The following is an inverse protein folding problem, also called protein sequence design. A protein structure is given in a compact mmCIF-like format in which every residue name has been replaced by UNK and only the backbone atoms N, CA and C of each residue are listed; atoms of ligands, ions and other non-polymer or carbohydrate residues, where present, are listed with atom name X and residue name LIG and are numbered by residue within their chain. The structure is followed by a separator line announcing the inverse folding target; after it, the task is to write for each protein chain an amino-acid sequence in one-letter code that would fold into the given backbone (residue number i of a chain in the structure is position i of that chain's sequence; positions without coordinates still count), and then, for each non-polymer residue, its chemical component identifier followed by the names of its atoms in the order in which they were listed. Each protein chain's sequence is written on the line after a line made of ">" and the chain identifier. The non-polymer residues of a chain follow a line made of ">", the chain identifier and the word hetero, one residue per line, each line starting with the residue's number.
data_IF_046061647890
#
_entry.id   IF_046061647890
#
_cell.length_a   1.000
_cell.length_b   1.000
_cell.length_c   1.000
_cell.angle_alpha   90.00
_cell.angle_beta   90.00
_cell.angle_gamma   90.00
#
_symmetry.space_group_name_H-M   'P 1'
#
loop_
_entity.id
_entity.type
_entity.pdbx_description
1 polymer ?
#
# COMPACT_ATOMS: atom_id res chain seq x y z
N UNK A 1 -15.36 32.22 -9.15
CA UNK A 1 -15.09 31.35 -10.34
C UNK A 1 -13.53 30.86 -10.50
N UNK A 2 -13.01 31.26 -8.92
CA UNK A 2 -11.58 30.54 -9.14
C UNK A 2 -11.69 28.89 -8.70
N UNK A 3 -12.34 28.22 -8.31
CA UNK A 3 -12.28 26.73 -8.15
C UNK A 3 -12.44 26.02 -9.54
N UNK A 4 -13.34 26.73 -10.13
CA UNK A 4 -13.26 26.04 -11.74
C UNK A 4 -12.36 26.08 -13.22
N UNK A 5 -11.52 27.46 -12.39
CA UNK A 5 -10.62 27.76 -13.83
C UNK A 5 -9.30 27.17 -12.82
N UNK A 6 -9.04 26.38 -11.36
CA UNK A 6 -8.04 26.26 -11.23
C UNK A 6 -8.04 24.63 -10.92
N UNK A 7 -8.52 23.81 -11.99
CA UNK A 7 -8.64 22.33 -11.97
C UNK A 7 -8.49 21.60 -10.85
N UNK A 8 -9.64 21.61 -10.08
CA UNK A 8 -10.06 20.86 -8.88
C UNK A 8 -10.04 19.65 -9.17
N UNK A 9 -9.42 19.18 -8.43
CA UNK A 9 -9.28 17.13 -8.38
C UNK A 9 -9.79 16.65 -7.27
N UNK A 10 -10.30 15.75 -6.87
CA UNK A 10 -10.52 14.54 -5.96
C UNK A 10 -9.92 13.89 -5.75
N UNK A 11 -9.23 14.05 -3.95
CA UNK A 11 -8.34 13.08 -3.74
C UNK A 11 -8.98 12.70 -2.92
N UNK A 12 -7.95 11.21 -2.70
CA UNK A 12 -8.31 10.49 -1.60
C UNK A 12 -7.44 9.80 -0.84
N UNK A 13 -7.29 9.32 0.46
CA UNK A 13 -6.49 9.25 1.78
C UNK A 13 -5.83 7.99 0.93
N UNK A 14 -4.25 7.71 0.84
CA UNK A 14 -3.83 6.81 0.62
C UNK A 14 -2.90 6.41 2.71
N UNK A 15 -3.09 5.19 2.37
CA UNK A 15 -2.52 4.67 3.77
C UNK A 15 -1.15 4.18 4.01
N UNK A 16 0.08 4.24 4.37
CA UNK A 16 1.07 3.26 4.56
C UNK A 16 0.27 2.42 5.34
N UNK A 17 0.57 0.91 5.10
CA UNK A 17 -0.09 -0.20 6.03
C UNK A 17 1.44 -1.11 5.86
N UNK A 18 2.36 -1.64 7.02
CA UNK A 18 3.20 -2.57 7.29
C UNK A 18 2.48 -3.63 7.72
N UNK A 19 2.95 -5.14 6.98
CA UNK A 19 2.62 -6.21 6.97
C UNK A 19 3.75 -6.88 7.64
N UNK A 20 3.97 -7.61 8.70
CA UNK A 20 5.09 -8.61 9.02
C UNK A 20 4.17 -10.13 9.02
N UNK A 21 4.98 -11.24 8.30
CA UNK A 21 4.70 -12.56 7.84
C UNK A 21 5.93 -13.35 7.77
N UNK A 22 5.57 -14.49 8.05
CA UNK A 22 6.47 -15.01 7.09
C UNK A 22 6.43 -15.37 5.97
N UNK A 23 7.48 -15.80 5.07
CA UNK A 23 7.84 -15.83 3.71
C UNK A 23 7.11 -16.67 2.86
N UNK A 24 6.11 -18.12 3.61
CA UNK A 24 5.45 -18.62 2.97
C UNK A 24 4.29 -18.04 2.84
N UNK A 25 3.98 -17.49 3.74
CA UNK A 25 2.50 -16.30 2.85
C UNK A 25 2.58 -14.87 2.32
N UNK A 26 3.80 -14.47 1.77
CA UNK A 26 4.28 -13.45 1.48
C UNK A 26 3.66 -13.33 -0.16
N UNK A 27 3.12 -14.31 -1.03
CA UNK A 27 2.39 -14.32 -1.79
C UNK A 27 1.21 -14.05 -1.79
N UNK A 28 0.52 -14.59 -0.80
CA UNK A 28 -1.47 -14.23 -0.88
C UNK A 28 -1.56 -12.76 -0.31
N UNK A 29 -0.11 -12.27 0.69
CA UNK A 29 -0.63 -10.68 0.61
C UNK A 29 -0.21 -9.80 -0.04
N UNK A 30 0.98 -10.29 -0.86
CA UNK A 30 1.32 -9.55 -2.03
C UNK A 30 -0.01 -9.52 -2.89
N UNK A 31 -0.88 -10.63 -3.14
CA UNK A 31 -2.07 -10.46 -3.45
C UNK A 31 -3.40 -9.72 -3.10
N UNK A 32 -3.70 -9.85 -1.77
CA UNK A 32 -4.33 -8.76 -0.95
C UNK A 32 -4.06 -7.19 -1.19
N UNK A 33 -2.78 -7.12 -1.11
CA UNK A 33 -2.33 -5.54 -1.25
C UNK A 33 -2.77 -5.35 -2.88
N UNK A 34 -2.34 -5.85 -3.83
CA UNK A 34 -2.09 -5.84 -5.22
C UNK A 34 -3.85 -5.47 -5.40
N UNK A 35 -5.13 -6.39 -4.72
CA UNK A 35 -5.90 -6.65 -5.24
C UNK A 35 -7.06 -5.19 -4.56
N UNK A 36 -5.96 -3.77 -3.47
CA UNK A 36 -6.80 -3.16 -3.08
C UNK A 36 -5.86 -2.07 -3.62
N UNK A 37 -5.59 -1.97 -4.79
CA UNK A 37 -4.33 -1.29 -5.47
C UNK A 37 -3.67 -0.53 -4.71
N UNK A 38 -3.16 -1.39 -3.60
CA UNK A 38 -1.59 -1.09 -3.21
C UNK A 38 -0.63 -1.24 -3.95
N UNK A 39 0.59 -0.42 -3.68
CA UNK A 39 1.68 0.07 -3.97
C UNK A 39 2.43 -0.82 -3.05
N UNK A 40 3.30 -1.97 -3.69
CA UNK A 40 4.74 -1.84 -2.52
C UNK A 40 6.13 -1.34 -2.55
N UNK A 41 6.13 -0.71 -1.47
CA UNK A 41 7.26 0.37 -1.72
C UNK A 41 8.91 -0.44 -1.20
N UNK A 42 8.42 -1.42 0.08
CA UNK A 42 9.95 -2.12 0.47
C UNK A 42 9.30 -2.94 1.04
N UNK A 43 10.82 -4.19 1.36
CA UNK A 43 10.41 -5.60 1.31
C UNK A 43 11.36 -5.80 2.21
N UNK A 44 11.77 -5.89 3.31
CA UNK A 44 12.92 -6.08 4.89
C UNK A 44 12.73 -7.79 5.18
N UNK A 45 13.73 -8.36 5.60
CA UNK A 45 14.05 -9.39 5.98
C UNK A 45 13.94 -9.28 7.90
N UNK A 46 13.20 -9.46 8.55
CA UNK A 46 13.42 -9.35 9.88
C UNK A 46 13.46 -10.92 10.55
N UNK A 47 14.60 -11.03 10.91
CA UNK A 47 14.46 -12.55 11.33
C UNK A 47 13.91 -13.40 10.58
N UNK A 48 12.96 -14.25 11.28
CA UNK A 48 11.85 -15.74 10.46
C UNK A 48 10.79 -14.89 9.90
N UNK A 49 10.58 -13.80 9.34
CA UNK A 49 9.44 -13.11 9.16
C UNK A 49 9.60 -11.82 8.07
N UNK A 50 9.42 -11.62 7.26
CA UNK A 50 9.37 -10.69 6.27
C UNK A 50 7.97 -9.71 6.42
N UNK A 51 8.67 -8.37 6.47
CA UNK A 51 8.32 -7.12 6.78
C UNK A 51 8.10 -6.03 4.98
N UNK A 52 6.68 -6.03 5.08
CA UNK A 52 6.06 -5.37 4.14
C UNK A 52 5.56 -4.34 4.00
N UNK A 53 6.35 -3.16 3.22
CA UNK A 53 6.04 -1.92 3.68
C UNK A 53 4.75 -1.61 1.98
N UNK A 54 3.53 -0.98 2.49
CA UNK A 54 2.69 -1.10 1.29
C UNK A 54 1.93 0.64 1.37
N UNK A 55 1.52 1.36 0.15
CA UNK A 55 0.76 2.70 0.35
C UNK A 55 -0.85 2.22 -0.54
N UNK A 56 -1.71 2.42 0.31
CA UNK A 56 -3.11 1.67 -0.25
C UNK A 56 -4.12 2.41 0.13
N UNK A 57 -4.68 2.96 -1.00
CA UNK A 57 -5.78 3.66 -1.42
C UNK A 57 -7.09 3.06 -0.37
N UNK A 58 -7.54 3.80 0.92
CA UNK A 58 -9.00 3.57 1.33
C UNK A 58 -10.08 3.22 0.94
#
# INVERSE_FOLDING_TARGET
>A
EGMAKAGAQLLEPTMKVEVITPEEYMGDIIGDLNSRRGQVNSMEDRANAKVITAMVPL
#
